data_IF_644019020531
#
_entry.id   IF_644019020531
#
_cell.length_a   1.000
_cell.length_b   1.000
_cell.length_c   1.000
_cell.angle_alpha   90.00
_cell.angle_beta   90.00
_cell.angle_gamma   90.00
#
_symmetry.space_group_name_H-M   'P 1'
#
loop_
_entity.id
_entity.type
_entity.pdbx_description
1 polymer ?
#
# COMPACT_ATOMS: atom_id res chain seq x y z
N UNK A 1 30.79 4.78 27.74
CA UNK A 1 30.84 3.10 27.41
C UNK A 1 29.39 2.80 27.21
N UNK A 2 28.52 2.85 26.86
CA UNK A 2 27.33 2.37 26.69
C UNK A 2 27.01 1.53 24.97
N UNK A 3 27.14 0.16 25.24
CA UNK A 3 26.79 -0.51 23.90
C UNK A 3 25.71 -0.73 23.72
N UNK A 4 25.17 0.19 22.56
CA UNK A 4 23.93 -0.31 22.28
C UNK A 4 24.11 -1.36 21.22
N UNK A 5 23.88 -2.63 21.51
CA UNK A 5 23.35 -3.78 21.15
C UNK A 5 23.68 -3.79 19.59
N UNK A 6 24.65 -4.28 18.88
CA UNK A 6 24.86 -4.65 17.93
C UNK A 6 24.17 -5.98 17.88
N UNK A 7 22.43 -6.28 17.77
CA UNK A 7 21.94 -7.29 17.03
C UNK A 7 22.21 -7.54 15.51
N UNK A 8 23.34 -8.94 15.57
CA UNK A 8 23.38 -9.15 13.76
C UNK A 8 22.27 -8.78 13.25
N UNK A 9 22.04 -7.86 11.93
CA UNK A 9 21.00 -7.32 11.23
C UNK A 9 20.15 -8.28 10.32
N UNK A 10 19.38 -8.85 11.49
CA UNK A 10 18.40 -9.91 10.39
C UNK A 10 17.51 -9.43 9.56
N UNK A 11 17.90 -9.79 8.29
CA UNK A 11 17.62 -8.85 7.39
C UNK A 11 16.22 -8.82 7.50
N UNK A 12 15.72 -7.87 7.65
CA UNK A 12 14.23 -7.19 8.27
C UNK A 12 13.66 -7.29 6.92
N UNK A 13 12.55 -8.16 6.76
CA UNK A 13 11.80 -7.88 5.77
C UNK A 13 10.99 -6.77 5.57
N UNK A 14 11.29 -6.18 4.14
CA UNK A 14 11.01 -4.76 3.82
C UNK A 14 9.08 -4.50 4.34
N UNK A 15 8.86 -3.61 4.68
CA UNK A 15 7.81 -3.64 5.02
C UNK A 15 6.73 -2.32 3.92
N UNK A 16 5.68 -2.77 3.43
CA UNK A 16 5.13 -2.06 2.36
C UNK A 16 3.65 -2.05 2.98
N UNK A 17 3.12 -0.58 2.18
CA UNK A 17 1.73 0.06 2.59
C UNK A 17 1.48 0.33 1.18
N UNK A 18 0.41 0.04 0.44
CA UNK A 18 0.19 -0.17 -0.97
C UNK A 18 -1.58 0.52 -0.94
N UNK A 19 -1.32 2.01 -1.03
CA UNK A 19 -2.52 3.20 -0.60
C UNK A 19 -3.81 2.71 -2.31
N UNK A 20 -4.69 2.72 -2.15
CA UNK A 20 -6.02 2.76 -3.00
C UNK A 20 -5.06 3.71 -4.27
N UNK A 21 -5.21 2.81 -5.11
CA UNK A 21 -4.58 4.01 -6.91
C UNK A 21 -5.90 4.85 -6.73
N UNK A 22 -5.77 5.86 -7.54
CA UNK A 22 -6.60 7.09 -7.73
C UNK A 22 -6.82 6.40 -9.61
N UNK A 23 -8.28 6.81 -9.51
CA UNK A 23 -8.91 6.32 -10.70
C UNK A 23 -8.85 7.46 -11.59
N UNK A 24 -8.34 7.79 -12.62
CA UNK A 24 -8.78 9.16 -13.56
C UNK A 24 -9.92 8.67 -14.24
N UNK A 25 -10.41 10.13 -13.99
CA UNK A 25 -11.88 10.24 -14.03
C UNK A 25 -12.24 9.64 -15.69
N UNK A 26 -13.23 8.60 -15.38
CA UNK A 26 -14.16 8.09 -16.01
C UNK A 26 -15.48 8.21 -15.44
N UNK A 27 -16.91 8.12 -16.47
CA UNK A 27 -18.02 8.56 -16.28
C UNK A 27 -18.23 7.19 -15.00
N UNK A 28 -18.23 7.09 -13.71
CA UNK A 28 -19.08 6.08 -12.80
C UNK A 28 -18.45 6.12 -11.91
N UNK A 29 -17.63 7.04 -10.92
CA UNK A 29 -17.53 6.63 -9.10
C UNK A 29 -18.10 5.23 -8.72
N UNK A 30 -17.99 4.27 -9.09
CA UNK A 30 -18.85 3.08 -7.87
C UNK A 30 -17.17 2.98 -7.17
N UNK A 31 -17.69 2.39 -5.77
CA UNK A 31 -16.92 1.73 -5.17
C UNK A 31 -16.53 0.18 -5.53
N UNK A 32 -15.47 -0.13 -5.07
CA UNK A 32 -14.94 -1.64 -6.19
C UNK A 32 -14.43 -1.42 -7.12
N UNK A 33 -13.94 -0.03 -7.69
CA UNK A 33 -13.68 0.34 -9.55
C UNK A 33 -12.59 -0.67 -9.64
N UNK A 34 -11.85 -0.85 -10.25
CA UNK A 34 -10.86 -1.27 -11.30
C UNK A 34 -9.48 -0.71 -10.36
N UNK A 35 -9.16 0.19 -9.80
CA UNK A 35 -8.03 0.27 -8.84
C UNK A 35 -8.08 -0.14 -7.48
N UNK A 36 -9.35 0.05 -6.91
CA UNK A 36 -9.84 -0.62 -6.02
C UNK A 36 -9.33 -2.31 -6.23
N UNK A 37 -10.15 -2.87 -7.22
CA UNK A 37 -9.62 -4.19 -7.85
C UNK A 37 -8.20 -4.38 -7.83
N UNK A 38 -7.14 -3.57 -8.36
CA UNK A 38 -5.68 -3.45 -8.89
C UNK A 38 -4.96 -3.79 -7.49
N UNK A 39 -5.30 -2.87 -6.43
CA UNK A 39 -5.03 -2.65 -5.07
C UNK A 39 -4.67 -3.89 -4.18
N UNK A 40 -6.31 -4.19 -4.19
CA UNK A 40 -6.34 -5.25 -3.79
C UNK A 40 -5.52 -6.91 -4.20
N UNK A 41 -5.12 -6.66 -5.90
CA UNK A 41 -4.45 -7.62 -6.20
C UNK A 41 -2.65 -7.78 -5.70
N UNK A 42 -2.32 -6.64 -6.20
CA UNK A 42 -0.72 -6.04 -5.68
C UNK A 42 -0.63 -6.32 -4.25
N UNK A 43 -1.56 -5.94 -3.24
CA UNK A 43 -1.37 -6.65 -1.91
C UNK A 43 -1.28 -7.73 -1.75
N UNK A 44 -2.20 -8.43 -2.78
CA UNK A 44 -2.82 -10.35 -2.46
C UNK A 44 -1.34 -10.93 -2.98
N UNK A 45 -0.81 -10.39 -4.30
CA UNK A 45 0.30 -10.72 -4.49
C UNK A 45 1.78 -10.59 -3.69
N UNK A 46 1.88 -9.27 -3.31
CA UNK A 46 3.35 -8.99 -3.03
C UNK A 46 2.75 -9.69 -1.19
N UNK A 47 2.16 -9.89 -0.58
CA UNK A 47 1.89 -10.77 0.42
C UNK A 47 2.21 -12.11 0.86
N UNK A 48 2.07 -12.48 -0.78
CA UNK A 48 2.83 -14.20 -0.66
C UNK A 48 4.35 -13.77 -0.84
N UNK A 49 5.07 -12.97 -1.20
CA UNK A 49 6.60 -13.00 -1.06
C UNK A 49 7.40 -12.87 0.11
N UNK A 50 7.92 -13.91 0.55
CA UNK A 50 8.37 -13.75 1.97
C UNK A 50 10.10 -12.49 2.50
N UNK A 51 9.98 -11.45 1.35
CA UNK A 51 10.98 -10.52 1.44
C UNK A 51 9.90 -9.28 2.02
N UNK A 52 8.57 -9.24 2.02
CA UNK A 52 8.12 -8.03 2.76
C UNK A 52 7.32 -8.31 3.25
N UNK A 53 7.18 -7.71 4.37
CA UNK A 53 6.02 -7.23 5.32
C UNK A 53 4.96 -6.28 4.76
N UNK A 54 3.69 -7.17 3.94
CA UNK A 54 2.67 -6.08 3.17
C UNK A 54 1.60 -5.58 4.30
N UNK A 55 1.24 -4.77 3.96
CA UNK A 55 -0.21 -4.03 5.28
C UNK A 55 -1.41 -4.47 4.40
N UNK A 56 -2.14 -5.23 5.32
CA UNK A 56 -3.48 -5.57 5.16
C UNK A 56 -4.44 -4.32 4.21
N UNK A 57 -5.06 -5.00 3.00
CA UNK A 57 -6.44 -4.27 2.65
C UNK A 57 -7.38 -3.31 3.25
N UNK A 58 -7.73 -4.06 4.54
CA UNK A 58 -8.44 -3.50 5.07
C UNK A 58 -7.77 -1.88 5.89
N UNK A 59 -6.85 -2.17 6.53
CA UNK A 59 -5.78 -1.15 7.31
C UNK A 59 -5.39 0.12 6.34
N UNK A 60 -5.34 -0.30 4.80
CA UNK A 60 -5.08 1.04 3.97
C UNK A 60 -6.19 1.52 3.31
N UNK A 61 -7.48 1.26 3.47
CA UNK A 61 -8.52 1.57 2.70
C UNK A 61 -9.11 1.85 3.79
N UNK A 62 -9.11 1.97 5.63
CA UNK A 62 -10.05 2.14 6.62
C UNK A 62 -8.64 3.72 6.36
N UNK A 63 -7.58 3.90 5.82
CA UNK A 63 -6.80 4.82 6.01
C UNK A 63 -7.57 5.95 4.93
N UNK A 64 -7.07 5.58 4.01
CA UNK A 64 -7.56 6.31 2.42
C UNK A 64 -9.26 6.99 3.21
N UNK A 65 -10.08 5.69 3.35
CA UNK A 65 -11.56 6.36 3.87
C UNK A 65 -11.69 7.71 4.25
N UNK A 66 -10.22 8.17 5.20
CA UNK A 66 -10.02 9.44 6.48
C UNK A 66 -9.83 10.16 5.76
N UNK A 67 -9.29 10.20 4.43
CA UNK A 67 -8.23 11.04 3.70
C UNK A 67 -6.84 11.25 3.88
N UNK A 68 -6.69 10.33 4.78
CA UNK A 68 -5.18 10.19 5.01
C UNK A 68 -4.07 9.87 4.11
N UNK A 69 -3.14 11.00 4.05
CA UNK A 69 -2.37 11.53 2.90
C UNK A 69 -1.38 10.07 3.10
N UNK A 70 -0.66 9.64 1.95
CA UNK A 70 0.16 8.54 1.96
C UNK A 70 1.49 8.50 2.86
N UNK A 71 1.62 9.31 3.18
CA UNK A 71 2.64 9.84 3.91
C UNK A 71 2.83 9.50 5.63
N UNK A 72 1.67 10.40 6.05
CA UNK A 72 1.13 9.70 7.16
C UNK A 72 0.17 8.83 7.43
N UNK A 73 -0.13 8.03 6.02
CA UNK A 73 -0.60 6.84 6.55
C UNK A 73 0.93 5.85 6.52
N UNK A 74 1.79 5.86 5.76
CA UNK A 74 3.17 5.29 6.53
C UNK A 74 3.67 5.32 7.67
N UNK A 75 3.59 6.66 8.17
CA UNK A 75 4.39 6.72 9.13
C UNK A 75 2.44 6.25 10.31
N UNK A 76 2.00 6.71 10.46
CA UNK A 76 1.24 5.79 11.46
C UNK A 76 0.80 3.77 11.30
N UNK A 77 1.11 3.10 9.98
CA UNK A 77 1.07 1.96 9.95
C UNK A 77 2.61 1.65 10.68
N UNK A 78 3.40 2.72 10.79
CA UNK A 78 5.01 1.58 10.72
C UNK A 78 5.43 1.51 10.07
N UNK A 79 5.34 1.44 8.45
CA UNK A 79 6.18 1.00 7.38
C UNK A 79 7.13 2.03 6.71
N UNK A 80 8.34 1.19 6.24
CA UNK A 80 9.44 1.61 5.26
C UNK A 80 8.95 1.93 3.71
N UNK A 81 8.22 1.56 3.08
CA UNK A 81 7.83 1.81 1.76
C UNK A 81 6.27 1.79 1.91
N UNK A 82 5.47 3.07 1.23
CA UNK A 82 4.38 3.24 0.57
C UNK A 82 4.28 3.36 -1.02
N UNK A 83 3.54 2.57 -1.40
CA UNK A 83 3.05 2.39 -3.24
C UNK A 83 1.88 3.38 -3.30
N UNK A 84 1.98 4.50 -4.28
CA UNK A 84 0.64 5.26 -5.01
C UNK A 84 0.59 5.06 -6.33
N UNK A 85 0.12 5.42 -6.76
CA UNK A 85 -0.25 5.62 -8.30
C UNK A 85 -1.70 5.79 -8.39
N UNK A 86 -1.73 6.19 -9.49
CA UNK A 86 -3.19 5.89 -10.71
C UNK A 86 -3.81 5.31 -11.36
N UNK A 87 -4.88 4.79 -12.02
CA UNK A 87 -5.22 3.65 -12.61
C UNK A 87 -5.67 4.74 -14.22
N UNK A 88 -5.10 4.56 -15.42
CA UNK A 88 -6.25 5.30 -16.27
C UNK A 88 -6.64 3.55 -17.64
N UNK A 89 -7.91 3.83 -17.33
CA UNK A 89 -8.92 3.20 -18.46
C UNK A 89 -8.48 3.59 -19.27
N UNK A 90 -7.63 3.01 -20.51
CA UNK A 90 -8.08 3.73 -22.38
C UNK A 90 -9.47 3.03 -22.44
N UNK A 91 -10.49 3.65 -22.98
CA UNK A 91 -11.10 3.23 -23.50
C UNK A 91 -10.69 2.51 -25.17
N UNK A 92 -10.88 1.33 -25.09
CA UNK A 92 -10.14 0.27 -26.15
C UNK A 92 -11.97 0.42 -27.05
N UNK A 93 -11.85 1.14 -28.52
CA UNK A 93 -12.42 1.00 -29.77
C UNK A 93 -12.78 -0.35 -29.86
#
# INVERSE_FOLDING_TARGET
>A
IVAADSEPAATRRASLAVMPFAEAAGIGTFRGGLADGLTHDIITRLAKLRDFFVIARGSVFALAEKDIAPEDAGRRLNVDYVATGSVRSLSGR
#
